data_IF_059073557298
#
_entry.id   IF_059073557298
#
_cell.length_a   1.000
_cell.length_b   1.000
_cell.length_c   1.000
_cell.angle_alpha   90.00
_cell.angle_beta   90.00
_cell.angle_gamma   90.00
#
_symmetry.space_group_name_H-M   'P 1'
#
loop_
_entity.id
_entity.type
_entity.pdbx_description
1 polymer ?
#
# COMPACT_ATOMS: atom_id res chain seq x y z
N UNK A 1 -13.18 -9.87 -4.79
CA UNK A 1 -11.91 -11.37 -5.18
C UNK A 1 -10.54 -10.06 -5.57
N UNK A 2 -9.50 -10.88 -5.25
CA UNK A 2 -8.33 -10.27 -5.39
C UNK A 2 -8.40 -9.18 -7.18
N UNK A 3 -8.73 -9.79 -8.33
CA UNK A 3 -8.43 -8.84 -9.76
C UNK A 3 -9.68 -8.19 -9.24
N UNK A 4 -11.09 -8.03 -8.60
CA UNK A 4 -11.87 -7.18 -8.40
C UNK A 4 -10.88 -5.52 -7.82
N UNK A 5 -10.51 -5.84 -6.60
CA UNK A 5 -10.15 -4.77 -5.66
C UNK A 5 -8.44 -4.38 -6.20
N UNK A 6 -8.20 -5.28 -7.26
CA UNK A 6 -6.62 -4.32 -7.78
C UNK A 6 -7.42 -4.01 -8.56
N UNK A 7 -8.24 -4.32 -9.58
CA UNK A 7 -9.06 -3.20 -10.37
C UNK A 7 -9.70 -1.68 -9.74
N UNK A 8 -10.16 -2.04 -8.61
CA UNK A 8 -10.62 -0.87 -8.35
C UNK A 8 -9.38 -0.02 -7.95
N UNK A 9 -8.58 -0.98 -6.90
CA UNK A 9 -7.51 0.40 -6.58
C UNK A 9 -6.78 0.66 -7.84
N UNK A 10 -6.62 0.23 -8.57
CA UNK A 10 -5.85 0.87 -10.08
C UNK A 10 -6.80 1.75 -10.84
N UNK A 11 -7.73 1.66 -10.75
CA UNK A 11 -8.79 3.11 -11.10
C UNK A 11 -8.56 4.33 -10.28
N UNK A 12 -8.45 4.12 -8.74
CA UNK A 12 -8.57 4.82 -8.00
C UNK A 12 -7.27 5.84 -8.67
N UNK A 13 -6.27 4.89 -8.71
CA UNK A 13 -4.84 5.24 -8.65
C UNK A 13 -5.01 6.48 -9.52
N UNK A 14 -5.44 5.62 -10.82
CA UNK A 14 -5.41 6.39 -12.55
C UNK A 14 -6.41 7.76 -12.32
N UNK A 15 -7.30 8.01 -11.17
CA UNK A 15 -8.14 9.00 -10.98
C UNK A 15 -7.37 10.16 -10.55
N UNK A 16 -7.04 9.47 -9.01
CA UNK A 16 -6.48 10.66 -8.22
C UNK A 16 -4.83 11.09 -9.06
N UNK A 17 -4.23 10.12 -9.89
CA UNK A 17 -3.16 10.73 -10.85
C UNK A 17 -3.38 11.65 -11.26
N UNK A 18 -4.40 11.95 -12.22
CA UNK A 18 -5.22 12.56 -13.22
C UNK A 18 -5.72 14.18 -12.86
N UNK A 19 -5.45 14.23 -11.74
CA UNK A 19 -5.98 15.86 -11.23
C UNK A 19 -5.09 16.53 -10.22
N UNK A 20 -5.54 17.75 -10.24
CA UNK A 20 -4.31 18.09 -8.87
C UNK A 20 -5.37 18.79 -7.80
N UNK A 21 -6.73 18.60 -8.38
CA UNK A 21 -7.50 19.07 -7.53
C UNK A 21 -8.05 18.55 -6.05
N UNK A 22 -7.96 19.50 -5.18
CA UNK A 22 -7.84 18.79 -3.53
C UNK A 22 -9.22 18.17 -3.80
N UNK A 23 -10.01 19.21 -4.24
CA UNK A 23 -11.41 18.87 -3.90
C UNK A 23 -11.92 17.44 -4.64
N UNK A 24 -11.41 17.60 -6.04
CA UNK A 24 -11.54 16.10 -6.74
C UNK A 24 -10.94 14.98 -6.25
N UNK A 25 -9.98 15.45 -5.65
CA UNK A 25 -8.95 13.93 -4.87
C UNK A 25 -9.94 13.60 -3.52
N UNK A 26 -10.60 14.56 -3.16
CA UNK A 26 -10.78 14.14 -1.33
C UNK A 26 -12.63 13.44 -2.57
N UNK A 27 -12.92 13.94 -3.40
CA UNK A 27 -14.51 13.14 -3.56
C UNK A 27 -14.28 11.87 -4.30
N UNK A 28 -12.83 11.21 -4.85
CA UNK A 28 -12.56 9.83 -5.58
C UNK A 28 -12.20 9.40 -4.00
N UNK A 29 -11.24 9.66 -3.11
CA UNK A 29 -11.20 9.08 -1.85
C UNK A 29 -12.70 8.36 -0.77
N UNK A 30 -13.39 9.87 -1.44
CA UNK A 30 -14.77 9.13 -0.39
C UNK A 30 -15.11 8.42 -0.99
N UNK A 31 -15.84 8.26 -2.41
CA UNK A 31 -16.60 7.09 -3.60
C UNK A 31 -15.76 5.56 -3.16
N UNK A 32 -14.03 6.01 -3.29
CA UNK A 32 -13.18 4.71 -2.73
C UNK A 32 -13.61 4.04 -1.44
N UNK A 33 -13.45 5.21 -0.71
CA UNK A 33 -13.66 4.90 0.54
C UNK A 33 -14.34 4.06 1.28
N UNK A 34 -15.57 3.62 0.34
CA UNK A 34 -17.07 3.05 0.50
C UNK A 34 -16.94 1.22 0.61
N UNK A 35 -15.46 1.07 -0.32
CA UNK A 35 -15.49 -0.46 -0.36
C UNK A 35 -14.15 -0.96 1.03
N UNK A 36 -14.72 -1.45 1.81
CA UNK A 36 -14.07 -1.51 3.28
C UNK A 36 -12.42 -2.53 2.60
N UNK A 37 -12.46 -3.14 1.52
CA UNK A 37 -11.21 -4.27 1.25
C UNK A 37 -10.60 -2.95 0.46
N UNK A 38 -10.71 -1.68 -0.04
CA UNK A 38 -9.58 -0.67 -0.82
C UNK A 38 -8.85 -0.11 0.51
N UNK A 39 -9.69 0.43 1.30
CA UNK A 39 -9.37 0.50 2.82
C UNK A 39 -8.88 0.28 4.00
N UNK A 40 -8.62 -1.16 3.54
CA UNK A 40 -7.17 -1.94 4.11
C UNK A 40 -6.33 -2.02 3.42
N UNK A 41 -6.69 -2.27 1.89
CA UNK A 41 -5.23 -2.04 1.31
C UNK A 41 -4.71 -0.91 1.04
N UNK A 42 -5.13 0.39 1.70
CA UNK A 42 -4.59 1.46 1.63
C UNK A 42 -3.56 1.48 2.92
N UNK A 43 -4.37 0.86 4.12
CA UNK A 43 -3.56 0.72 5.22
C UNK A 43 -2.55 -0.39 4.97
N UNK A 44 -2.62 -1.19 4.35
CA UNK A 44 -1.24 -2.04 4.12
C UNK A 44 -0.46 -1.40 3.71
N UNK A 45 -0.61 -0.55 2.53
CA UNK A 45 0.68 -0.15 1.93
C UNK A 45 1.00 0.99 2.37
N UNK A 46 0.38 2.09 3.46
CA UNK A 46 0.97 3.00 3.79
C UNK A 46 1.05 2.68 5.16
N UNK A 47 0.76 2.03 5.86
CA UNK A 47 1.11 1.95 7.33
C UNK A 47 2.41 1.51 7.63
N UNK A 48 3.21 2.64 8.36
CA UNK A 48 4.45 2.55 8.93
C UNK A 48 5.48 1.35 9.97
N UNK A 49 3.60 0.77 10.32
CA UNK A 49 3.88 -0.49 11.46
C UNK A 49 4.08 -1.66 10.19
N UNK A 50 3.95 -1.60 8.93
CA UNK A 50 4.08 -2.67 8.37
C UNK A 50 5.27 -2.41 7.52
N UNK A 51 6.00 -3.71 7.21
CA UNK A 51 7.26 -3.89 6.31
C UNK A 51 7.05 -5.44 5.50
N UNK A 52 7.47 -4.91 4.16
CA UNK A 52 7.36 -6.45 3.24
C UNK A 52 9.01 -6.64 2.58
N UNK A 53 9.90 -6.30 2.90
CA UNK A 53 11.28 -6.69 3.05
C UNK A 53 11.70 -6.71 1.46
N UNK A 54 10.95 -6.66 0.87
CA UNK A 54 11.10 -6.34 -0.79
C UNK A 54 11.15 -5.36 -1.46
N UNK A 55 11.70 -4.77 -2.92
CA UNK A 55 11.24 -4.15 -3.62
C UNK A 55 11.09 -4.39 -5.21
N UNK A 56 10.03 -3.69 -5.47
CA UNK A 56 9.88 -3.22 -6.92
C UNK A 56 11.33 -3.97 -7.71
N UNK A 57 12.11 -3.39 -7.33
CA UNK A 57 13.46 -3.34 -8.20
C UNK A 57 14.49 -4.50 -7.70
N UNK A 58 13.79 -5.17 -6.73
CA UNK A 58 14.80 -6.71 -6.45
C UNK A 58 13.99 -7.55 -7.35
N UNK A 59 12.82 -7.69 -7.03
CA UNK A 59 11.63 -8.50 -7.22
C UNK A 59 12.54 -8.54 -9.07
N UNK A 60 12.21 -7.27 -9.30
CA UNK A 60 12.48 -7.32 -11.59
C UNK A 60 13.70 -7.99 -11.49
N UNK A 61 15.04 -7.84 -10.75
CA UNK A 61 16.14 -7.65 -10.59
C UNK A 61 16.21 -9.15 -11.24
N UNK A 62 15.25 -9.78 -10.37
CA UNK A 62 15.72 -11.44 -10.09
C UNK A 62 14.45 -12.19 -10.79
N UNK A 63 13.79 -11.97 -11.61
CA UNK A 63 12.76 -12.14 -12.62
C UNK A 63 12.94 -13.73 -12.66
N UNK A 64 14.07 -14.41 -12.42
CA UNK A 64 13.98 -15.92 -12.79
C UNK A 64 13.59 -16.48 -11.64
N UNK A 65 13.04 -16.18 -10.24
CA UNK A 65 12.92 -16.24 -9.36
C UNK A 65 10.87 -16.38 -9.21
N UNK A 66 10.63 -16.66 -9.40
CA UNK A 66 8.93 -16.81 -9.55
C UNK A 66 8.15 -18.22 -9.11
N UNK A 67 6.97 -18.27 -8.47
CA UNK A 67 6.62 -19.26 -7.77
C UNK A 67 4.76 -19.47 -8.69
N UNK A 68 5.54 -19.83 -10.35
CA UNK A 68 3.96 -20.07 -11.00
C UNK A 68 2.77 -20.16 -10.59
N UNK A 69 3.06 -21.21 -9.44
CA UNK A 69 1.56 -21.76 -9.14
C UNK A 69 0.24 -21.03 -8.06
N UNK A 70 1.61 -19.75 -7.42
CA UNK A 70 1.06 -19.37 -6.31
C UNK A 70 0.02 -18.96 -6.65
N UNK A 71 -1.15 -18.79 -5.90
CA UNK A 71 -2.35 -18.45 -5.89
C UNK A 71 -3.49 -17.82 -4.82
N UNK A 72 -2.61 -17.32 -3.62
CA UNK A 72 -3.07 -16.57 -2.93
C UNK A 72 -3.65 -15.16 -3.01
N UNK A 73 -4.08 -14.53 -2.10
CA UNK A 73 -5.00 -13.19 -2.74
C UNK A 73 -3.83 -11.88 -1.89
N UNK A 74 -3.84 -11.11 -2.63
CA UNK A 74 -2.84 -9.79 -1.54
C UNK A 74 -2.28 -9.78 -0.65
N UNK A 75 -3.66 -9.78 0.01
CA UNK A 75 -3.66 -9.89 1.69
C UNK A 75 -2.63 -10.50 2.04
N UNK A 76 -3.19 -12.23 1.97
CA UNK A 76 -2.31 -12.89 2.20
C UNK A 76 -0.93 -12.95 2.14
N UNK A 77 -0.41 -12.00 0.89
CA UNK A 77 1.37 -12.17 0.23
C UNK A 77 1.53 -11.30 1.11
N UNK A 78 0.71 -10.26 1.51
CA UNK A 78 1.61 -9.13 2.10
C UNK A 78 1.75 -9.52 3.73
N UNK A 79 0.76 -10.33 4.00
CA UNK A 79 0.90 -11.04 5.36
C UNK A 79 1.90 -11.57 5.81
N UNK A 80 2.33 -12.42 4.61
CA UNK A 80 3.46 -13.73 4.73
C UNK A 80 5.00 -12.59 4.90
N UNK A 81 4.79 -11.63 3.96
CA UNK A 81 5.77 -10.93 4.07
C UNK A 81 6.31 -9.82 4.93
N UNK A 82 5.30 -9.47 6.08
CA UNK A 82 5.42 -8.48 6.73
C UNK A 82 5.64 -9.30 7.98
N UNK A 83 5.12 -11.00 8.11
CA UNK A 83 5.49 -11.49 9.53
C UNK A 83 6.36 -12.24 9.18
N UNK A 84 7.59 -12.39 7.98
CA UNK A 84 8.50 -13.06 7.72
C UNK A 84 8.58 -14.38 7.62
N UNK A 85 7.67 -14.58 6.83
CA UNK A 85 7.38 -16.29 6.78
C UNK A 85 7.96 -16.23 5.31
N UNK A 86 7.74 -15.68 4.39
CA UNK A 86 9.02 -15.99 3.71
C UNK A 86 9.89 -14.96 3.47
N UNK A 87 11.30 -14.84 3.09
CA UNK A 87 12.05 -13.91 3.41
C UNK A 87 13.28 -14.41 1.97
N UNK A 88 13.75 -13.37 2.09
CA UNK A 88 15.43 -13.55 0.80
C UNK A 88 14.56 -13.85 -0.27
N UNK A 89 15.02 -14.52 -1.30
CA UNK A 89 14.92 -15.02 -2.49
C UNK A 89 13.36 -15.83 -2.69
N UNK A 90 12.80 -16.31 -1.19
CA UNK A 90 11.63 -17.39 -1.20
C UNK A 90 10.61 -15.93 -1.49
N UNK A 91 11.13 -14.78 -0.59
CA UNK A 91 9.87 -13.84 -0.80
C UNK A 91 9.86 -13.18 -2.14
N UNK A 92 10.67 -13.04 -2.68
CA UNK A 92 10.94 -12.77 -4.43
C UNK A 92 10.59 -13.69 -5.25
N UNK A 93 10.78 -14.80 -4.88
CA UNK A 93 9.72 -16.00 -5.74
C UNK A 93 8.32 -15.77 -5.76
N UNK A 94 7.42 -15.45 -4.57
CA UNK A 94 6.04 -15.81 -4.26
C UNK A 94 5.34 -13.69 -4.57
N UNK A 95 6.17 -13.35 -4.74
CA UNK A 95 6.05 -11.51 -5.17
C UNK A 95 6.05 -11.83 -6.65
N UNK A 96 6.86 -12.44 -6.98
CA UNK A 96 6.76 -12.36 -8.76
C UNK A 96 5.72 -13.35 -9.07
N UNK A 97 5.50 -14.80 -8.78
CA UNK A 97 4.63 -15.69 -8.75
C UNK A 97 3.35 -14.85 -8.80
N UNK A 98 3.02 -14.22 -7.85
CA UNK A 98 1.83 -13.22 -8.01
C UNK A 98 1.52 -12.10 -9.09
N UNK A 99 2.91 -11.55 -9.36
CA UNK A 99 2.49 -10.58 -10.17
C UNK A 99 2.86 -11.54 -11.57
N UNK A 100 3.00 -12.64 -11.78
CA UNK A 100 2.84 -13.46 -13.12
C UNK A 100 1.63 -13.60 -12.97
N UNK A 101 0.17 -13.94 -12.29
CA UNK A 101 -0.69 -14.60 -12.23
C UNK A 101 -1.94 -13.33 -12.52
N UNK A 102 -1.28 -12.06 -12.02
CA UNK A 102 -1.82 -11.18 -12.17
C UNK A 102 -1.25 -9.58 -13.18
N UNK A 103 -1.48 -10.48 -14.39
CA UNK A 103 -0.42 -8.64 -15.40
C UNK A 103 -0.98 -7.83 -15.48
N UNK A 104 -1.79 -7.82 -15.72
CA UNK A 104 -2.99 -6.64 -16.07
C UNK A 104 -2.87 -5.47 -14.97
N UNK A 105 -2.04 -6.30 -13.73
CA UNK A 105 -2.46 -5.25 -12.48
C UNK A 105 -0.77 -4.98 -11.53
N UNK A 106 0.22 -5.56 -12.85
CA UNK A 106 1.73 -5.73 -12.47
C UNK A 106 2.16 -4.41 -11.53
N UNK A 107 2.20 -2.79 -12.40
CA UNK A 107 2.03 -1.68 -11.56
C UNK A 107 1.84 -1.39 -10.43
N UNK A 108 0.27 -1.74 -10.15
CA UNK A 108 -0.81 -1.17 -8.85
C UNK A 108 0.04 -2.47 -8.27
N UNK A 109 0.41 -3.59 -8.28
CA UNK A 109 1.22 -4.32 -7.33
C UNK A 109 2.63 -4.22 -6.63
N UNK A 110 3.46 -3.47 -8.03
CA UNK A 110 4.86 -3.24 -7.51
C UNK A 110 4.52 -1.79 -6.29
N UNK A 111 3.55 -1.11 -7.19
CA UNK A 111 3.37 0.30 -5.85
C UNK A 111 3.40 0.17 -4.44
N UNK A 112 1.84 -1.13 -4.26
CA UNK A 112 1.79 -1.81 -3.36
C UNK A 112 3.21 -2.04 -2.36
N UNK A 113 3.92 -3.12 -3.16
CA UNK A 113 5.12 -3.37 -2.21
C UNK A 113 6.46 -2.52 -2.36
N UNK A 114 6.47 -1.55 -2.76
CA UNK A 114 7.28 -0.20 -2.42
C UNK A 114 6.10 0.70 -1.78
N UNK A 115 5.76 0.52 -1.11
CA UNK A 115 4.89 0.98 0.01
C UNK A 115 4.40 2.59 -1.01
N UNK A 116 4.23 2.80 -1.81
CA UNK A 116 3.66 4.09 -2.28
C UNK A 116 3.00 3.95 -3.67
N UNK A 117 1.68 4.64 -3.61
CA UNK A 117 1.14 4.17 -4.55
C UNK A 117 1.26 5.28 -5.85
N UNK A 118 1.97 6.32 -5.34
CA UNK A 118 2.56 7.58 -6.30
C UNK A 118 1.27 7.88 -7.24
N UNK A 119 -0.05 8.16 -6.07
CA UNK A 119 -0.84 8.92 -7.02
C UNK A 119 -1.19 10.96 -6.04
N UNK A 120 -0.34 10.97 -5.96
CA UNK A 120 0.12 12.73 -5.27
C UNK A 120 -1.29 12.68 -4.42
N UNK A 121 -1.22 12.23 -3.49
CA UNK A 121 -2.13 11.95 -2.46
C UNK A 121 -1.30 11.22 -1.15
N UNK A 122 -1.34 12.56 0.16
CA UNK A 122 -0.66 12.15 1.23
C UNK A 122 -1.74 11.59 2.10
N UNK A 123 -0.79 10.69 3.38
CA UNK A 123 -1.51 9.86 4.34
C UNK A 123 -2.79 10.53 4.98
N UNK A 124 -1.97 12.24 5.25
CA UNK A 124 -2.69 12.73 5.87
C UNK A 124 -4.02 13.26 5.58
N UNK A 125 -4.08 13.13 4.12
CA UNK A 125 -5.17 13.79 3.06
C UNK A 125 -5.79 12.19 2.92
N UNK A 126 -5.61 10.92 3.13
CA UNK A 126 -6.41 9.87 3.13
C UNK A 126 -7.08 9.58 4.48
N UNK A 127 -6.78 10.12 5.71
CA UNK A 127 -6.77 10.10 7.33
C UNK A 127 -7.93 11.62 7.33
N UNK A 128 -7.61 12.36 6.68
CA UNK A 128 -8.73 13.24 6.47
C UNK A 128 -10.37 12.92 5.95
N UNK A 129 -10.20 12.10 5.27
CA UNK A 129 -11.45 11.89 4.19
C UNK A 129 -11.62 10.34 4.72
N UNK A 130 -10.95 9.52 4.65
CA UNK A 130 -11.48 8.32 5.58
C UNK A 130 -10.73 8.13 6.91
N UNK A 131 -11.33 8.58 7.95
CA UNK A 131 -10.70 8.43 9.70
C UNK A 131 -9.87 7.21 9.85
N UNK A 132 -8.95 7.68 10.64
CA UNK A 132 -8.22 6.20 11.09
C UNK A 132 -7.72 5.04 9.97
N UNK A 133 -7.64 5.74 8.51
CA UNK A 133 -7.32 4.54 7.59
C UNK A 133 -5.86 3.80 7.86
N UNK A 134 -4.96 4.95 7.92
CA UNK A 134 -3.16 5.04 8.41
C UNK A 134 -3.19 5.41 9.42
N UNK A 135 -2.53 4.09 10.44
CA UNK A 135 -2.13 4.71 11.55
C UNK A 135 -0.73 5.50 11.33
N UNK A 136 -0.87 6.65 12.18
CA UNK A 136 -0.19 7.77 12.68
C UNK A 136 0.71 7.66 13.82
N UNK A 137 1.70 7.68 14.37
CA UNK A 137 2.74 7.43 15.35
C UNK A 137 2.45 8.84 15.95
N UNK A 138 1.65 8.86 17.11
CA UNK A 138 1.75 10.02 17.46
C UNK A 138 2.85 9.53 18.75
N UNK A 139 4.06 10.25 18.17
CA UNK A 139 5.19 10.77 19.58
C UNK A 139 4.85 11.82 20.41
N UNK A 140 4.77 11.40 20.82
CA UNK A 140 4.45 12.76 21.69
C UNK A 140 6.46 13.57 22.14
N UNK A 141 5.91 13.38 20.72
CA UNK A 141 5.79 14.04 21.23
C UNK A 141 6.48 14.15 21.75
N UNK A 142 6.47 14.02 21.52
CA UNK A 142 6.72 14.41 21.91
C UNK A 142 7.24 14.82 22.41
N UNK A 143 6.89 15.13 22.31
CA UNK A 143 7.00 15.24 22.34
C UNK A 143 7.46 15.92 22.57
N UNK A 144 7.45 15.99 22.66
CA UNK A 144 7.71 16.31 22.40
C UNK A 144 7.76 16.77 22.66
N UNK A 145 7.50 16.40 22.98
CA UNK A 145 8.00 17.86 23.14
C UNK A 145 7.99 18.17 23.08
N UNK A 146 7.84 18.07 23.39
CA UNK A 146 7.89 19.18 23.57
C UNK A 146 7.72 19.51 23.62
N UNK A 147 7.57 19.04 23.81
CA UNK A 147 7.82 20.07 23.77
C UNK A 147 7.79 20.25 23.57
N UNK A 148 7.61 20.66 23.62
CA UNK A 148 7.18 20.93 23.56
C UNK A 148 7.12 21.28 23.74
N UNK A 149 6.87 20.88 24.06
CA UNK A 149 7.10 21.57 23.75
C UNK A 149 6.67 21.72 23.44
N UNK A 150 6.41 21.53 24.25
CA UNK A 150 6.47 22.13 23.93
C UNK A 150 5.36 22.12 23.66
N UNK A 151 5.64 21.98 24.17
CA UNK A 151 5.41 22.39 23.91
C UNK A 151 5.06 22.52 23.65
N UNK A 152 5.27 21.60 24.20
CA UNK A 152 4.73 22.32 24.61
C UNK A 152 4.24 22.38 24.51
N UNK A 153 4.77 22.01 24.63
CA UNK A 153 4.44 22.42 24.47
C UNK A 153 4.30 22.50 24.57
#
# INVERSE_FOLDING_TARGET
>A
MTNELLQELQTMVEKLGSTTSNNDKKAILETYGKNEEVVKLLEYTYSTYRQYYVTSKNCKKKSELCHEQYLGDIFTMLDNLHNRVWTGHEAISYVNGFVHNHPEYEETIWKIIDRDLKCRVSTALINKVIPNTIPVFKVALAEKMTTKLDFEN
#
